data_IF_847827837690
#
_entry.id   IF_847827837690
#
_cell.length_a   1.000
_cell.length_b   1.000
_cell.length_c   1.000
_cell.angle_alpha   90.00
_cell.angle_beta   90.00
_cell.angle_gamma   90.00
#
_symmetry.space_group_name_H-M   'P 1'
#
loop_
_entity.id
_entity.type
_entity.pdbx_description
1 polymer ?
#
# COMPACT_ATOMS: atom_id res chain seq x y z
N UNK A 1 46.44 -18.47 65.31
CA UNK A 1 45.50 -17.82 63.85
C UNK A 1 46.41 -18.70 62.99
N UNK A 2 45.54 -20.12 62.36
CA UNK A 2 46.55 -20.80 61.37
C UNK A 2 46.11 -20.41 60.19
N UNK A 3 47.35 -19.88 59.21
CA UNK A 3 47.04 -19.85 57.93
C UNK A 3 46.77 -20.91 56.82
N UNK A 4 45.83 -21.57 56.33
CA UNK A 4 45.83 -22.69 55.62
C UNK A 4 47.03 -22.47 54.34
N UNK A 5 47.89 -23.68 54.56
CA UNK A 5 49.00 -23.82 53.57
C UNK A 5 48.09 -24.26 51.90
N UNK A 6 49.39 -23.36 51.48
CA UNK A 6 49.27 -23.05 49.81
C UNK A 6 48.57 -24.42 49.08
N UNK A 7 48.78 -25.69 49.57
CA UNK A 7 48.28 -26.67 49.48
C UNK A 7 46.71 -26.94 49.55
N UNK A 8 46.14 -26.63 50.36
CA UNK A 8 44.76 -26.20 51.27
C UNK A 8 44.18 -25.52 50.76
N UNK A 9 44.34 -24.45 50.12
CA UNK A 9 44.05 -22.84 49.60
C UNK A 9 43.80 -23.41 48.52
N UNK A 10 44.74 -24.17 47.40
CA UNK A 10 44.21 -24.76 46.11
C UNK A 10 43.54 -25.93 46.12
N UNK A 11 43.20 -26.66 47.05
CA UNK A 11 42.13 -27.35 47.17
C UNK A 11 40.42 -27.29 47.43
N UNK A 12 40.54 -25.98 47.99
CA UNK A 12 39.35 -25.29 48.46
C UNK A 12 38.46 -24.54 47.15
N UNK A 13 39.55 -23.88 46.40
CA UNK A 13 39.50 -23.55 45.14
C UNK A 13 39.04 -24.07 44.06
N UNK A 14 39.32 -25.50 44.12
CA UNK A 14 39.17 -26.58 43.01
C UNK A 14 37.99 -27.07 43.70
N UNK A 15 37.35 -27.08 45.18
CA UNK A 15 36.10 -27.84 45.13
C UNK A 15 35.07 -26.40 45.11
N UNK A 16 35.34 -25.38 45.30
CA UNK A 16 34.37 -24.73 44.71
C UNK A 16 34.19 -24.52 43.16
N UNK A 17 35.27 -24.34 42.26
CA UNK A 17 34.70 -24.55 41.01
C UNK A 17 34.39 -25.41 40.80
N UNK A 18 33.83 -26.91 41.29
CA UNK A 18 33.73 -28.04 40.41
C UNK A 18 32.11 -27.71 41.06
N UNK A 19 32.26 -27.13 41.95
CA UNK A 19 30.14 -27.17 43.00
C UNK A 19 29.65 -26.12 41.99
N UNK A 20 30.21 -24.86 41.54
CA UNK A 20 29.83 -23.95 40.45
C UNK A 20 29.42 -24.65 39.35
N UNK A 21 30.31 -25.27 38.77
CA UNK A 21 30.37 -26.12 37.55
C UNK A 21 29.20 -26.74 37.67
N UNK A 22 28.74 -27.48 38.55
CA UNK A 22 27.66 -28.58 38.90
C UNK A 22 26.39 -27.44 38.83
N UNK A 23 26.40 -27.08 39.66
CA UNK A 23 25.25 -25.75 39.75
C UNK A 23 24.71 -25.02 38.26
N UNK A 24 25.90 -24.72 37.58
CA UNK A 24 25.59 -24.10 36.02
C UNK A 24 24.91 -25.23 35.12
N UNK A 25 24.95 -26.65 35.21
CA UNK A 25 24.86 -27.79 34.68
C UNK A 25 23.30 -27.94 34.66
N UNK A 26 23.32 -27.86 35.97
CA UNK A 26 21.91 -28.35 36.86
C UNK A 26 21.02 -27.20 36.13
N UNK A 27 21.22 -25.91 36.29
CA UNK A 27 20.36 -24.74 35.53
C UNK A 27 20.58 -25.32 33.76
N UNK A 28 21.19 -25.49 33.40
CA UNK A 28 21.47 -25.87 32.02
C UNK A 28 20.14 -26.71 31.43
N UNK A 29 20.18 -27.75 32.48
CA UNK A 29 19.39 -29.15 32.03
C UNK A 29 17.95 -28.78 32.84
N UNK A 30 17.82 -28.12 33.60
CA UNK A 30 16.28 -27.08 33.89
C UNK A 30 15.95 -26.41 32.66
N UNK A 31 16.70 -25.21 31.86
CA UNK A 31 16.33 -25.13 31.22
C UNK A 31 16.52 -25.85 29.69
N UNK A 32 16.96 -26.19 29.59
CA UNK A 32 16.52 -27.09 28.25
C UNK A 32 15.51 -28.02 28.20
N UNK A 33 15.20 -28.94 29.44
CA UNK A 33 14.03 -29.09 29.91
C UNK A 33 12.65 -28.73 29.88
N UNK A 34 12.38 -27.30 30.27
CA UNK A 34 11.57 -26.69 29.86
C UNK A 34 11.01 -26.17 28.61
N UNK A 35 12.33 -25.68 27.90
CA UNK A 35 12.56 -25.56 26.35
C UNK A 35 12.65 -26.39 25.31
N UNK A 36 11.94 -27.98 25.74
CA UNK A 36 11.73 -28.93 24.82
C UNK A 36 10.04 -29.30 24.97
N UNK A 37 9.39 -28.39 25.27
CA UNK A 37 7.51 -28.69 25.20
C UNK A 37 7.21 -28.30 23.51
N UNK A 38 7.82 -28.22 22.67
CA UNK A 38 7.69 -27.92 21.25
C UNK A 38 7.55 -29.58 20.58
N UNK A 39 6.24 -30.21 20.69
CA UNK A 39 6.77 -31.44 19.79
C UNK A 39 6.78 -31.44 18.51
N UNK A 40 8.15 -31.99 17.69
CA UNK A 40 7.92 -31.84 16.49
C UNK A 40 6.86 -32.67 15.82
N UNK A 41 6.29 -31.89 14.87
CA UNK A 41 5.31 -31.94 14.00
C UNK A 41 5.49 -32.62 12.90
N UNK A 42 5.54 -34.38 13.03
CA UNK A 42 5.65 -34.68 11.69
C UNK A 42 4.27 -34.74 10.98
N UNK A 43 4.09 -34.04 10.41
CA UNK A 43 2.91 -33.61 9.24
C UNK A 43 2.89 -34.95 8.93
N UNK A 44 2.21 -35.99 8.55
CA UNK A 44 1.14 -36.69 8.16
C UNK A 44 -0.08 -35.98 7.02
N UNK A 45 -0.48 -36.62 6.25
CA UNK A 45 -1.60 -35.68 5.02
C UNK A 45 -2.93 -35.88 6.00
N UNK A 46 -3.11 -36.73 6.84
CA UNK A 46 -4.15 -36.76 7.38
C UNK A 46 -3.70 -36.80 9.06
N UNK A 47 -3.42 -36.64 9.51
CA UNK A 47 -3.57 -35.82 10.81
C UNK A 47 -3.60 -34.37 10.78
N UNK A 48 -5.10 -33.81 10.46
CA UNK A 48 -6.25 -32.41 11.28
C UNK A 48 -5.74 -32.56 12.69
N UNK A 49 -5.02 -32.21 13.58
CA UNK A 49 -5.38 -31.83 14.54
C UNK A 49 -6.58 -31.46 15.24
N UNK A 50 -7.15 -32.40 15.99
CA UNK A 50 -8.72 -31.74 16.60
C UNK A 50 -8.88 -30.84 17.53
N UNK A 51 -8.53 -29.47 17.05
CA UNK A 51 -9.11 -28.09 17.68
C UNK A 51 -10.17 -27.41 16.92
N UNK A 52 -10.76 -28.22 16.86
CA UNK A 52 -12.06 -28.03 16.13
C UNK A 52 -12.87 -26.47 16.41
N UNK A 53 -12.80 -26.98 17.96
CA UNK A 53 -13.55 -25.49 18.33
C UNK A 53 -12.76 -24.03 18.21
N UNK A 54 -11.20 -24.06 18.22
CA UNK A 54 -10.16 -22.78 18.06
C UNK A 54 -10.63 -22.93 16.61
N UNK A 55 -10.65 -23.26 15.76
CA UNK A 55 -11.02 -22.71 14.07
C UNK A 55 -12.52 -22.12 14.16
N UNK A 56 -13.78 -23.23 14.80
CA UNK A 56 -14.60 -22.70 14.68
C UNK A 56 -14.93 -20.74 15.20
N UNK A 57 -13.90 -20.74 16.67
CA UNK A 57 -14.05 -19.54 17.32
C UNK A 57 -13.39 -18.52 16.12
N UNK A 58 -12.08 -19.11 15.86
CA UNK A 58 -11.59 -17.97 14.75
C UNK A 58 -12.28 -18.01 13.31
N UNK A 59 -13.12 -18.35 13.07
CA UNK A 59 -14.09 -18.40 11.78
C UNK A 59 -15.36 -17.03 12.41
N UNK A 60 -15.87 -17.44 13.50
CA UNK A 60 -16.90 -16.38 14.18
C UNK A 60 -16.44 -15.10 14.37
N UNK A 61 -14.94 -15.14 14.92
CA UNK A 61 -14.30 -13.95 14.99
C UNK A 61 -14.09 -12.93 13.14
N UNK A 62 -13.47 -13.87 12.83
CA UNK A 62 -13.56 -13.38 11.03
C UNK A 62 -14.82 -12.79 10.59
N UNK A 63 -16.21 -13.72 11.19
CA UNK A 63 -17.35 -13.67 10.19
C UNK A 63 -17.96 -11.98 11.08
N UNK A 64 -17.76 -11.89 12.51
CA UNK A 64 -18.20 -10.73 13.65
C UNK A 64 -17.11 -9.52 13.12
N UNK A 65 -16.18 -9.34 12.98
CA UNK A 65 -15.34 -8.65 12.01
C UNK A 65 -15.24 -7.81 10.87
N UNK A 66 -15.73 -9.00 9.83
CA UNK A 66 -16.43 -8.39 8.29
C UNK A 66 -17.76 -7.60 8.55
N UNK A 67 -18.75 -8.05 9.54
CA UNK A 67 -19.81 -7.63 9.65
C UNK A 67 -19.73 -6.02 10.13
N UNK A 68 -18.67 -6.06 11.24
CA UNK A 68 -18.78 -5.13 11.95
C UNK A 68 -18.27 -3.65 11.02
N UNK A 69 -17.17 -4.18 9.84
CA UNK A 69 -16.53 -3.19 8.98
C UNK A 69 -18.23 -2.88 7.77
N UNK A 70 -18.96 -3.72 7.43
CA UNK A 70 -19.87 -3.76 6.72
C UNK A 70 -20.76 -2.65 7.16
N UNK A 71 -21.15 -2.81 8.76
CA UNK A 71 -22.21 -1.69 9.21
C UNK A 71 -21.56 0.01 9.24
N UNK A 72 -20.43 -0.15 9.40
CA UNK A 72 -19.08 1.31 9.56
C UNK A 72 -19.33 1.77 8.09
N UNK A 73 -19.44 1.36 6.65
CA UNK A 73 -20.01 1.66 5.53
C UNK A 73 -21.03 2.29 5.46
N UNK A 74 -20.83 4.06 5.35
CA UNK A 74 -21.76 4.88 5.03
C UNK A 74 -22.05 5.43 3.98
N UNK A 75 -23.25 5.46 3.32
CA UNK A 75 -23.29 6.10 1.96
C UNK A 75 -23.01 7.11 1.87
N UNK A 76 -23.28 8.16 3.05
CA UNK A 76 -22.95 9.46 2.53
C UNK A 76 -21.84 9.94 2.91
N UNK A 77 -20.92 9.16 3.42
CA UNK A 77 -19.20 9.41 3.59
C UNK A 77 -19.05 9.45 1.52
N UNK A 78 -19.46 7.78 1.32
CA UNK A 78 -19.04 7.34 -0.06
C UNK A 78 -19.39 8.46 -0.95
N UNK A 79 -20.37 9.40 -1.01
CA UNK A 79 -21.22 10.33 -1.61
C UNK A 79 -20.64 11.75 -1.35
N UNK A 80 -19.92 11.71 -0.45
CA UNK A 80 -18.93 13.26 -0.05
C UNK A 80 -17.95 13.11 -0.48
N UNK A 81 -17.02 12.18 -0.32
CA UNK A 81 -15.73 11.51 -0.95
C UNK A 81 -15.78 11.80 -2.91
N UNK A 82 -16.63 11.00 -3.02
CA UNK A 82 -16.68 11.12 -4.98
C UNK A 82 -16.47 12.42 -5.12
N UNK A 83 -17.75 13.36 -4.44
CA UNK A 83 -17.84 15.04 -5.19
C UNK A 83 -16.48 15.73 -5.12
N UNK A 84 -16.17 15.44 -4.11
CA UNK A 84 -14.81 16.12 -3.51
C UNK A 84 -13.65 15.56 -4.45
N UNK A 85 -13.31 14.02 -4.86
CA UNK A 85 -12.44 13.63 -5.56
C UNK A 85 -12.63 14.10 -7.22
N UNK A 86 -14.18 14.14 -7.61
CA UNK A 86 -14.19 14.57 -8.87
C UNK A 86 -14.46 16.20 -9.32
N UNK A 87 -14.27 17.09 -7.99
CA UNK A 87 -14.73 18.74 -8.24
C UNK A 87 -13.76 18.97 -9.44
N UNK A 88 -12.35 18.42 -9.41
CA UNK A 88 -11.71 18.88 -10.27
C UNK A 88 -11.37 17.93 -11.60
N UNK A 89 -10.65 18.49 -12.79
CA UNK A 89 -9.59 17.51 -13.62
C UNK A 89 -8.47 17.08 -12.84
N UNK A 90 -8.13 15.86 -12.75
CA UNK A 90 -7.77 14.89 -12.45
C UNK A 90 -6.55 13.87 -13.75
N UNK A 91 -6.32 14.75 -13.99
CA UNK A 91 -4.54 14.25 -14.97
C UNK A 91 -4.00 14.41 -14.32
N UNK A 92 -2.87 12.85 -14.60
CA UNK A 92 -1.89 12.51 -13.93
C UNK A 92 -0.77 13.35 -14.78
N UNK A 93 0.18 13.67 -13.23
CA UNK A 93 1.46 14.45 -13.34
C UNK A 93 0.71 15.82 -13.19
N UNK A 94 -0.53 16.16 -13.10
CA UNK A 94 -0.68 17.88 -12.60
C UNK A 94 -0.20 18.16 -11.25
N UNK A 95 -0.85 19.37 -11.17
CA UNK A 95 -0.67 20.07 -10.19
C UNK A 95 -1.93 19.56 -8.65
N UNK A 96 -3.09 19.35 -9.86
CA UNK A 96 -4.55 18.86 -9.00
C UNK A 96 -4.05 17.56 -8.61
N UNK A 97 -3.62 16.52 -9.09
CA UNK A 97 -3.44 15.17 -8.73
C UNK A 97 -2.61 14.80 -7.58
N UNK A 98 -1.43 15.89 -7.43
CA UNK A 98 -0.70 16.43 -6.11
C UNK A 98 -1.36 16.45 -5.75
N UNK A 99 -2.07 17.23 -5.23
CA UNK A 99 -2.77 17.77 -3.88
C UNK A 99 -3.61 16.96 -3.64
N UNK A 100 -4.58 15.85 -4.29
CA UNK A 100 -5.18 14.44 -3.80
C UNK A 100 -4.80 13.65 -3.17
N UNK A 101 -3.05 13.08 -3.83
CA UNK A 101 -2.22 12.45 -3.22
C UNK A 101 -2.24 13.17 -1.54
N UNK A 102 -1.56 13.89 -1.72
CA UNK A 102 -1.73 14.66 0.05
C UNK A 102 -2.78 14.33 0.43
N UNK A 103 -4.17 14.63 -0.10
CA UNK A 103 -5.16 14.57 0.64
C UNK A 103 -5.58 13.43 1.21
N UNK A 104 -5.54 12.35 0.43
CA UNK A 104 -5.95 10.69 0.74
C UNK A 104 -4.69 10.09 1.90
N UNK A 105 -3.41 10.87 1.36
CA UNK A 105 -2.28 10.23 2.48
C UNK A 105 -2.45 10.48 3.99
N UNK A 106 -3.30 11.81 3.85
CA UNK A 106 -3.99 12.65 5.08
C UNK A 106 -4.84 11.87 5.89
N UNK A 107 -5.53 11.84 5.15
CA UNK A 107 -7.09 10.88 5.73
C UNK A 107 -6.70 9.41 6.03
N UNK A 108 -5.49 9.13 5.21
CA UNK A 108 -5.23 7.51 5.70
C UNK A 108 -4.36 7.39 7.06
N UNK A 109 -3.77 8.40 7.33
CA UNK A 109 -2.85 8.54 8.85
C UNK A 109 -4.33 8.81 9.73
N UNK A 110 -4.92 9.98 9.51
CA UNK A 110 -5.96 10.18 10.65
C UNK A 110 -7.16 9.16 10.83
N UNK A 111 -7.22 8.34 9.87
CA UNK A 111 -7.65 6.72 9.93
C UNK A 111 -6.88 5.91 10.73
N UNK A 112 -5.94 6.25 11.04
CA UNK A 112 -5.11 5.17 11.79
C UNK A 112 -4.25 3.98 11.19
N UNK A 113 -4.06 4.39 9.65
CA UNK A 113 -2.90 3.23 9.29
C UNK A 113 -1.69 3.52 9.89
N UNK A 114 -0.79 2.37 10.32
CA UNK A 114 0.36 2.46 10.50
C UNK A 114 1.51 2.78 9.83
N UNK A 115 1.26 2.81 8.62
CA UNK A 115 2.53 3.75 7.65
C UNK A 115 1.98 4.08 6.14
N UNK A 116 1.96 5.57 5.58
CA UNK A 116 1.36 5.80 5.23
C UNK A 116 2.32 6.86 4.40
N UNK A 117 2.86 5.86 3.10
CA UNK A 117 3.85 6.56 1.78
C UNK A 117 3.52 7.10 1.07
N UNK A 118 4.00 8.44 0.05
CA UNK A 118 4.03 8.63 -1.12
C UNK A 118 5.22 8.28 -1.65
N UNK A 119 5.12 8.02 -3.24
CA UNK A 119 6.61 7.28 -3.61
C UNK A 119 6.04 7.93 -5.18
N UNK A 120 6.90 9.18 -5.16
CA UNK A 120 6.91 9.73 -6.76
C UNK A 120 8.15 8.88 -7.73
N UNK A 121 7.83 8.80 -9.06
CA UNK A 121 8.50 8.44 -9.57
C UNK A 121 8.54 9.30 -11.09
N UNK A 122 9.54 9.63 -11.73
CA UNK A 122 9.75 10.01 -12.97
C UNK A 122 9.55 9.18 -14.33
N UNK A 123 7.76 9.25 -14.44
CA UNK A 123 7.70 8.39 -16.07
C UNK A 123 7.29 9.72 -17.33
N UNK A 124 8.00 9.36 -18.16
CA UNK A 124 7.66 9.78 -19.53
C UNK A 124 6.11 9.74 -19.62
N UNK A 125 5.46 11.20 -19.99
CA UNK A 125 4.45 11.43 -19.99
C UNK A 125 3.81 12.14 -21.17
N UNK A 126 2.66 11.91 -22.18
CA UNK A 126 2.52 12.97 -22.94
C UNK A 126 1.21 13.35 -22.56
N UNK A 127 1.18 14.89 -23.36
CA UNK A 127 0.45 15.90 -23.12
C UNK A 127 -0.07 16.36 -24.61
N UNK A 128 -1.15 16.85 -25.22
CA UNK A 128 -1.16 17.65 -25.84
C UNK A 128 -0.99 19.24 -25.75
N UNK A 129 -0.66 20.32 -27.13
CA UNK A 129 -0.49 21.49 -26.78
C UNK A 129 -1.37 22.11 -27.06
N UNK A 130 -1.35 22.58 -25.87
CA UNK A 130 -2.55 24.15 -25.90
C UNK A 130 -2.17 25.31 -26.81
N UNK A 131 -1.03 25.67 -27.27
CA UNK A 131 -0.93 26.44 -28.33
C UNK A 131 -0.88 26.43 -29.19
N UNK A 132 -0.49 25.07 -29.43
CA UNK A 132 -0.91 24.25 -31.00
C UNK A 132 -1.74 23.68 -30.81
N UNK A 133 -3.28 23.70 -30.74
CA UNK A 133 -3.67 22.26 -30.43
C UNK A 133 -4.17 21.40 -31.70
N UNK A 134 -4.77 20.52 -31.16
CA UNK A 134 -5.16 19.49 -32.48
C UNK A 134 -6.10 19.42 -33.23
N UNK A 135 -6.35 19.36 -34.22
CA UNK A 135 -7.95 19.23 -34.85
C UNK A 135 -8.00 18.41 -36.17
N UNK A 136 -8.88 17.91 -36.65
CA UNK A 136 -8.90 17.37 -37.75
C UNK A 136 -10.03 18.81 -38.61
N UNK A 137 -9.86 18.64 -39.92
CA UNK A 137 -10.50 19.64 -40.72
C UNK A 137 -11.05 18.80 -42.65
N UNK A 138 -11.79 18.80 -43.04
CA UNK A 138 -12.24 18.91 -43.99
C UNK A 138 -11.88 19.40 -45.15
N UNK A 139 -11.25 19.56 -46.06
CA UNK A 139 -10.37 20.53 -47.09
C UNK A 139 -11.31 20.02 -48.44
N UNK A 140 -11.34 21.08 -49.46
CA UNK A 140 -12.03 20.82 -50.69
C UNK A 140 -10.36 21.10 -51.00
N UNK A 141 -10.29 20.16 -52.34
CA UNK A 141 -9.14 20.09 -53.28
C UNK A 141 -8.29 21.75 -53.55
N UNK A 142 -8.94 23.08 -53.65
CA UNK A 142 -8.61 24.01 -54.39
C UNK A 142 -9.19 25.47 -53.41
N UNK A 143 -9.73 25.13 -52.05
CA UNK A 143 -10.39 26.27 -50.86
C UNK A 143 -9.97 25.67 -49.41
N UNK A 144 -10.76 26.50 -48.60
CA UNK A 144 -9.75 26.18 -47.53
C UNK A 144 -10.95 25.04 -46.67
N UNK A 145 -10.90 24.95 -45.16
CA UNK A 145 -11.68 24.30 -44.39
C UNK A 145 -12.83 24.34 -44.49
N UNK A 146 -14.08 23.50 -45.00
CA UNK A 146 -14.94 23.71 -44.84
C UNK A 146 -16.20 23.06 -43.79
N UNK A 147 -15.06 22.04 -42.85
CA UNK A 147 -15.40 21.81 -41.31
C UNK A 147 -13.96 21.97 -40.29
N UNK A 148 -14.16 22.11 -39.31
CA UNK A 148 -12.79 21.88 -38.50
C UNK A 148 -13.40 21.60 -37.33
N UNK A 149 -12.83 20.57 -36.74
CA UNK A 149 -13.00 19.85 -35.08
C UNK A 149 -13.27 21.11 -33.94
N UNK A 150 -14.26 20.56 -33.10
CA UNK A 150 -14.19 21.92 -32.08
C UNK A 150 -12.94 21.54 -31.41
N UNK A 151 -12.02 22.36 -30.61
CA UNK A 151 -11.19 22.58 -29.52
C UNK A 151 -11.22 21.41 -28.74
N UNK A 152 -12.47 21.60 -28.02
CA UNK A 152 -12.63 21.23 -26.37
C UNK A 152 -14.20 20.73 -26.91
N UNK A 153 -14.10 19.67 -26.02
CA UNK A 153 -16.01 19.90 -25.42
C UNK A 153 -16.78 20.40 -24.53
N UNK A 154 -17.60 20.68 -25.26
CA UNK A 154 -18.83 22.04 -24.72
C UNK A 154 -19.24 21.48 -23.26
N UNK A 155 -19.19 22.37 -22.19
CA UNK A 155 -19.36 22.18 -21.30
C UNK A 155 -21.23 21.67 -20.84
N UNK A 156 -21.44 20.57 -20.31
CA UNK A 156 -22.40 20.24 -20.03
C UNK A 156 -23.34 20.86 -18.60
N UNK A 157 -22.71 21.08 -18.19
CA UNK A 157 -23.01 22.23 -16.52
C UNK A 157 -21.83 23.12 -16.27
N UNK A 158 -22.23 23.45 -15.15
CA UNK A 158 -21.46 24.95 -14.26
C UNK A 158 -19.83 23.91 -14.18
N UNK A 159 -20.13 22.92 -13.82
CA UNK A 159 -18.98 22.13 -13.58
C UNK A 159 -18.23 21.92 -14.15
N UNK A 160 -18.19 21.30 -15.28
CA UNK A 160 -17.64 21.73 -16.56
C UNK A 160 -17.39 22.70 -17.05
N UNK A 161 -17.11 24.06 -16.66
CA UNK A 161 -17.22 25.29 -17.62
C UNK A 161 -15.58 25.61 -16.69
N UNK A 162 -14.49 24.87 -16.41
CA UNK A 162 -13.31 24.66 -16.11
C UNK A 162 -12.24 25.56 -16.82
N UNK A 163 -11.40 26.38 -16.33
CA UNK A 163 -10.10 26.86 -16.88
C UNK A 163 -9.24 25.56 -17.27
N UNK A 164 -9.34 24.71 -16.90
CA UNK A 164 -7.96 23.45 -16.98
C UNK A 164 -8.48 22.32 -17.79
N UNK A 165 -9.29 22.56 -18.57
CA UNK A 165 -9.89 21.37 -19.53
C UNK A 165 -9.08 21.10 -20.49
N UNK A 166 -8.27 19.93 -20.74
CA UNK A 166 -7.75 19.06 -21.11
C UNK A 166 -8.05 18.36 -22.90
N UNK A 167 -7.55 19.33 -23.86
CA UNK A 167 -8.69 19.10 -25.21
C UNK A 167 -8.15 17.46 -25.64
N UNK A 168 -9.09 16.95 -26.32
CA UNK A 168 -9.20 15.71 -26.44
C UNK A 168 -7.83 15.45 -27.48
N UNK A 169 -7.57 14.21 -27.35
CA UNK A 169 -5.91 14.40 -27.52
C UNK A 169 -5.84 12.38 -27.60
N UNK A 170 -5.14 11.38 -27.94
CA UNK A 170 -4.57 10.26 -28.29
C UNK A 170 -2.91 10.51 -27.37
N UNK A 171 -2.71 9.49 -26.29
CA UNK A 171 -1.80 9.59 -25.83
C UNK A 171 -0.84 8.72 -26.59
N UNK A 172 0.40 9.52 -26.59
CA UNK A 172 1.20 8.84 -27.01
C UNK A 172 1.42 8.79 -28.85
N UNK A 173 0.05 9.72 -29.35
CA UNK A 173 0.08 9.50 -30.83
C UNK A 173 1.50 10.54 -30.98
N UNK A 174 2.40 10.41 -32.17
CA UNK A 174 3.20 11.12 -32.92
C UNK A 174 2.67 12.53 -33.50
N UNK A 175 3.36 13.72 -33.35
CA UNK A 175 3.00 15.03 -34.03
C UNK A 175 2.94 14.70 -35.28
N UNK A 176 2.39 15.23 -36.02
CA UNK A 176 2.52 15.73 -37.42
C UNK A 176 0.96 15.80 -37.83
N UNK A 177 0.93 16.54 -39.28
CA UNK A 177 -0.20 16.77 -39.96
C UNK A 177 -0.19 15.52 -41.46
N UNK A 178 -1.73 14.84 -41.74
CA UNK A 178 -1.94 14.08 -42.71
C UNK A 178 -2.74 14.46 -43.12
N UNK A 179 -3.13 14.36 -44.88
CA UNK A 179 -4.25 14.54 -45.55
C UNK A 179 -4.56 13.28 -46.55
N UNK A 180 -5.73 12.74 -46.25
CA UNK A 180 -5.98 11.56 -46.93
C UNK A 180 -7.63 11.68 -47.60
N UNK A 181 -7.52 11.32 -48.65
CA UNK A 181 -9.08 10.95 -49.47
C UNK A 181 -9.89 10.32 -48.30
N UNK A 182 -11.04 11.00 -47.81
CA UNK A 182 -11.98 10.52 -47.90
C UNK A 182 -12.96 9.40 -48.63
#
# INVERSE_FOLDING_TARGET
MDFPTRKQQKRTIYLVLVATGLVCLALGVIIGWFSNNNPRENISPNDVPNNHFEHKQHLLQMEDSFQRILNELNKENIRSNLKNYTSKQRLAGTQNVKDMVKYIAQQWRDNGLDKVEVTPYEVLMSYPNITNPNRVEIVIANGGPIFTSAFVEKALDDDGNQSDIIPPYNSWAPAGVAEVPI
#
